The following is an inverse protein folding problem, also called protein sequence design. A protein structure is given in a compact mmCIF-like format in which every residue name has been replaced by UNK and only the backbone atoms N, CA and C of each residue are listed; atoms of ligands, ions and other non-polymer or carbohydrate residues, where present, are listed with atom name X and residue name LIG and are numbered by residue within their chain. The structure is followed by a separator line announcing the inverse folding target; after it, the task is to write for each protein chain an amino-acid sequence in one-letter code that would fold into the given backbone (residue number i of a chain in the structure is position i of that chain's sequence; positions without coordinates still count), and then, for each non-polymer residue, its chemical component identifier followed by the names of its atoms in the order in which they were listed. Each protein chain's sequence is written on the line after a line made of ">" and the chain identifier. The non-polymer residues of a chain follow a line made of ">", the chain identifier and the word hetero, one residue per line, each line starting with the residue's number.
data_IF_709670870655
#
_entry.id   IF_709670870655
#
_cell.length_a   1.000
_cell.length_b   1.000
_cell.length_c   1.000
_cell.angle_alpha   90.00
_cell.angle_beta   90.00
_cell.angle_gamma   90.00
#
_symmetry.space_group_name_H-M   'P 1'
#
loop_
_entity.id
_entity.type
_entity.pdbx_description
1 polymer ?
#
# COMPACT_ATOMS: atom_id res chain seq x y z
N UNK A 1 -12.09 17.13 14.08
CA UNK A 1 -10.91 17.33 13.44
C UNK A 1 -10.93 16.10 12.25
N UNK A 2 -11.91 15.68 12.08
CA UNK A 2 -11.96 14.29 10.82
C UNK A 2 -12.12 14.71 9.76
N UNK A 3 -12.18 15.54 9.07
CA UNK A 3 -12.64 16.05 7.79
C UNK A 3 -11.79 16.18 6.67
N UNK A 4 -10.15 16.22 7.26
CA UNK A 4 -9.06 16.70 6.56
C UNK A 4 -8.52 15.27 6.22
N UNK A 5 -8.28 14.71 6.77
CA UNK A 5 -7.73 13.06 5.96
C UNK A 5 -8.78 12.06 5.04
N UNK A 6 -10.18 12.64 5.08
CA UNK A 6 -11.09 11.69 4.36
C UNK A 6 -10.51 12.68 2.67
N UNK A 7 -10.48 13.70 2.65
CA UNK A 7 -10.30 14.26 1.26
C UNK A 7 -8.86 13.66 1.14
N UNK A 8 -7.66 13.88 0.78
CA UNK A 8 -6.47 12.96 0.99
C UNK A 8 -6.70 11.70 0.67
N UNK A 9 -7.62 11.02 1.37
CA UNK A 9 -7.66 9.40 0.72
C UNK A 9 -8.45 9.10 -0.24
N UNK A 10 -9.17 10.37 -0.69
CA UNK A 10 -9.80 10.26 -1.70
C UNK A 10 -9.75 10.38 -3.34
N UNK A 11 -8.56 11.82 -2.63
CA UNK A 11 -7.41 12.47 -4.06
C UNK A 11 -6.66 11.14 -4.64
N UNK A 12 -6.18 10.30 -3.25
CA UNK A 12 -5.24 8.82 -4.03
C UNK A 12 -6.02 8.32 -4.56
N UNK A 13 -7.01 7.84 -4.10
CA UNK A 13 -7.69 6.68 -4.43
C UNK A 13 -8.52 6.91 -6.36
N UNK A 14 -8.86 8.46 -6.08
CA UNK A 14 -8.95 9.27 -8.05
C UNK A 14 -7.64 8.74 -8.31
N UNK A 15 -6.65 9.30 -8.02
CA UNK A 15 -5.06 8.88 -8.52
C UNK A 15 -5.16 7.45 -9.04
N UNK A 16 -5.60 6.80 -8.36
CA UNK A 16 -5.53 5.19 -8.54
C UNK A 16 -6.19 4.85 -9.73
N UNK A 17 -7.33 5.32 -9.77
CA UNK A 17 -8.19 5.30 -10.33
C UNK A 17 -7.77 5.83 -11.56
N UNK A 18 -7.71 6.91 -11.79
CA UNK A 18 -7.22 7.37 -12.86
C UNK A 18 -5.77 6.82 -13.66
N UNK A 19 -5.05 6.41 -13.39
CA UNK A 19 -3.80 5.54 -13.72
C UNK A 19 -4.14 3.63 -13.36
N UNK A 20 -5.46 3.52 -13.37
CA UNK A 20 -6.02 2.19 -14.27
C UNK A 20 -5.68 1.42 -13.18
N UNK A 21 -4.83 1.13 -12.19
CA UNK A 21 -4.28 0.81 -10.70
C UNK A 21 -5.40 0.01 -10.31
N UNK A 22 -6.58 0.21 -9.65
CA UNK A 22 -7.96 0.07 -9.23
C UNK A 22 -8.90 0.63 -10.28
N UNK A 23 -10.13 -0.36 -10.03
CA UNK A 23 -11.47 0.29 -10.40
C UNK A 23 -12.53 0.33 -9.41
N UNK A 24 -13.13 1.26 -10.02
CA UNK A 24 -14.17 1.78 -9.21
C UNK A 24 -15.79 0.75 -9.03
N UNK A 25 -16.20 -0.04 -8.63
CA UNK A 25 -17.21 -0.93 -8.52
C UNK A 25 -18.37 -0.21 -7.22
N UNK A 26 -19.22 -0.30 -7.84
CA UNK A 26 -20.50 0.15 -7.16
C UNK A 26 -21.45 -0.86 -7.19
N UNK A 27 -21.30 -1.31 -5.83
CA UNK A 27 -22.12 -2.38 -5.25
C UNK A 27 -23.39 -2.03 -4.58
N UNK A 28 -24.84 -2.85 -5.06
CA UNK A 28 -25.86 -2.51 -3.25
C UNK A 28 -25.63 -3.15 -2.32
N UNK A 29 -25.94 -3.47 -1.50
CA UNK A 29 -25.39 -4.45 -0.47
C UNK A 29 -27.45 -3.89 0.11
N UNK A 30 -28.14 -5.37 0.09
CA UNK A 30 -28.86 -5.36 0.38
C UNK A 30 -29.99 -4.49 -0.66
N UNK A 31 -29.29 -4.68 -1.78
CA UNK A 31 -30.92 -3.65 -2.59
C UNK A 31 -30.39 -1.77 -2.40
N UNK A 32 -30.20 -1.20 -1.47
CA UNK A 32 -30.42 -0.14 -0.64
C UNK A 32 -29.19 0.85 -0.08
N UNK A 33 -28.20 -0.01 0.46
CA UNK A 33 -26.64 0.84 0.26
C UNK A 33 -25.73 0.55 -0.21
N UNK A 34 -25.02 1.72 -1.32
CA UNK A 34 -24.66 1.74 -2.03
C UNK A 34 -23.04 1.06 -1.36
N UNK A 35 -22.64 0.51 -1.90
CA UNK A 35 -21.10 -0.03 -1.31
C UNK A 35 -20.09 0.33 -2.65
N UNK A 36 -19.36 0.96 -1.81
CA UNK A 36 -17.79 1.23 -2.95
C UNK A 36 -16.58 0.03 -2.98
N UNK A 37 -16.60 -0.36 -3.93
CA UNK A 37 -15.49 -0.94 -3.73
C UNK A 37 -14.27 -0.69 -4.62
N UNK A 38 -12.79 -1.10 -4.61
CA UNK A 38 -11.94 -0.87 -5.50
C UNK A 38 -11.07 -1.60 -5.73
N UNK A 39 -11.38 -2.78 -6.44
CA UNK A 39 -10.69 -4.36 -6.28
C UNK A 39 -9.48 -3.50 -7.26
N UNK A 40 -8.24 -4.18 -6.89
CA UNK A 40 -7.09 -3.92 -8.45
C UNK A 40 -7.24 -4.26 -9.38
N UNK A 41 -7.25 -3.71 -10.63
CA UNK A 41 -7.31 -3.66 -11.93
C UNK A 41 -6.65 -4.40 -12.17
N UNK A 42 -5.35 -4.24 -11.88
CA UNK A 42 -4.08 -5.36 -12.09
C UNK A 42 -3.21 -5.68 -10.81
N UNK A 43 -3.22 -6.61 -10.47
CA UNK A 43 -2.67 -6.91 -9.00
C UNK A 43 -0.93 -7.17 -9.51
N UNK A 44 -0.62 -6.84 -10.69
CA UNK A 44 0.87 -7.25 -10.97
C UNK A 44 1.60 -6.05 -10.84
N UNK A 45 0.86 -4.84 -10.84
CA UNK A 45 1.97 -3.46 -10.08
C UNK A 45 2.23 -3.56 -8.54
N UNK A 46 1.18 -4.07 -8.03
CA UNK A 46 1.67 -4.41 -6.47
C UNK A 46 2.33 -5.41 -6.22
N UNK A 47 2.00 -6.73 -6.93
CA UNK A 47 2.99 -7.81 -6.96
C UNK A 47 4.54 -7.39 -7.25
N UNK A 48 4.76 -6.48 -8.18
CA UNK A 48 6.53 -6.21 -8.54
C UNK A 48 6.66 -5.16 -7.37
N UNK A 49 5.68 -4.33 -6.63
CA UNK A 49 6.04 -3.56 -5.67
C UNK A 49 6.53 -4.66 -4.19
N UNK A 50 5.93 -4.96 -4.30
CA UNK A 50 5.69 -6.01 -3.13
C UNK A 50 6.93 -6.71 -2.98
N UNK A 51 7.76 -7.21 -4.31
CA UNK A 51 8.77 -8.26 -4.60
C UNK A 51 10.19 -7.22 -4.39
N UNK A 52 10.08 -5.75 -5.04
CA UNK A 52 11.26 -4.79 -4.87
C UNK A 52 10.64 -4.90 -3.27
N UNK A 53 10.15 -4.61 -2.55
CA UNK A 53 10.36 -4.56 -1.26
C UNK A 53 11.10 -5.38 -0.42
N UNK A 54 9.94 -6.83 -0.66
CA UNK A 54 11.01 -8.02 -0.53
C UNK A 54 12.22 -8.25 -0.65
N UNK A 55 12.87 -7.73 -1.37
CA UNK A 55 14.17 -8.02 -2.09
C UNK A 55 14.67 -6.90 -1.67
N UNK A 56 14.79 -5.59 -1.12
CA UNK A 56 15.21 -4.98 0.13
C UNK A 56 15.32 -5.22 1.50
N UNK A 57 14.31 -5.61 1.76
CA UNK A 57 14.04 -6.01 3.28
C UNK A 57 14.38 -6.93 3.45
N UNK A 58 14.14 -8.12 2.81
CA UNK A 58 14.49 -9.73 3.06
C UNK A 58 16.29 -9.85 2.71
N UNK A 59 16.34 -9.64 1.32
CA UNK A 59 17.62 -10.42 0.71
C UNK A 59 18.57 -9.06 0.61
N UNK A 60 18.33 -8.27 1.09
CA UNK A 60 19.44 -6.72 1.74
C UNK A 60 19.81 -6.09 0.31
N UNK A 61 18.86 -6.09 -0.69
CA UNK A 61 19.24 -5.39 -1.97
C UNK A 61 19.44 -4.18 -1.90
N UNK A 62 20.25 -3.11 -2.52
CA UNK A 62 20.14 -1.66 -2.76
C UNK A 62 18.75 -1.15 -2.70
N UNK A 63 18.47 -0.52 -1.88
CA UNK A 63 17.10 0.52 -2.28
C UNK A 63 17.77 1.71 -3.16
N UNK A 64 16.65 1.49 -4.14
CA UNK A 64 16.68 3.04 -4.97
C UNK A 64 16.01 4.25 -3.98
N UNK A 65 16.25 5.31 -4.23
CA UNK A 65 15.36 6.45 -3.71
C UNK A 65 13.94 6.52 -3.34
N UNK A 66 13.17 5.93 -4.46
CA UNK A 66 12.00 6.04 -4.31
C UNK A 66 11.51 5.03 -3.01
N UNK A 67 12.35 3.68 -3.24
CA UNK A 67 12.08 2.36 -2.77
C UNK A 67 12.47 2.94 -1.19
N UNK A 68 13.52 3.37 -0.61
CA UNK A 68 13.53 3.94 0.58
C UNK A 68 12.94 4.95 1.44
N UNK A 69 12.18 5.86 0.45
CA UNK A 69 11.20 6.60 0.60
C UNK A 69 10.17 5.84 1.27
N UNK A 70 9.81 4.79 0.16
CA UNK A 70 8.59 4.12 0.44
C UNK A 70 8.90 3.83 1.96
N UNK A 71 10.01 2.98 2.16
CA UNK A 71 10.30 1.65 3.17
C UNK A 71 10.17 2.75 4.19
N UNK A 72 10.67 3.79 4.46
CA UNK A 72 10.16 5.13 5.65
C UNK A 72 9.22 5.61 6.03
N UNK A 73 8.11 5.60 4.92
CA UNK A 73 7.13 5.79 5.43
C UNK A 73 6.42 4.52 5.66
N UNK A 74 6.57 3.12 5.43
CA UNK A 74 5.68 2.19 5.81
C UNK A 74 6.39 2.00 7.26
N UNK A 75 7.72 2.51 8.18
CA UNK A 75 8.55 1.93 9.15
C UNK A 75 7.33 3.05 10.38
N UNK A 76 7.30 4.48 9.41
CA UNK A 76 6.97 5.56 10.46
C UNK A 76 5.38 5.55 10.68
N UNK A 77 4.58 4.90 9.64
CA UNK A 77 3.42 4.33 9.82
C UNK A 77 3.03 3.26 10.06
N UNK A 78 3.73 2.28 10.66
CA UNK A 78 3.86 1.00 11.44
C UNK A 78 3.17 0.30 10.71
N UNK A 79 2.85 0.20 8.84
CA UNK A 79 2.14 -0.72 8.23
C UNK A 79 3.07 -1.74 8.05
N UNK A 80 4.01 -2.64 8.61
CA UNK A 80 4.44 -3.57 8.49
C UNK A 80 3.97 -5.26 8.02
N UNK A 81 2.67 -5.47 9.16
CA UNK A 81 2.06 -6.53 9.19
C UNK A 81 0.92 -6.67 7.30
N UNK A 82 0.95 -5.35 6.78
CA UNK A 82 0.02 -5.16 5.48
C UNK A 82 0.95 -5.21 4.43
N UNK A 83 2.57 -4.82 4.68
CA UNK A 83 3.36 -5.43 3.90
C UNK A 83 4.00 -5.99 3.75
N UNK A 84 4.26 -6.99 4.89
CA UNK A 84 5.28 -8.09 5.04
C UNK A 84 3.87 -9.08 5.85
N UNK A 85 3.25 -9.64 4.72
CA UNK A 85 2.14 -10.99 5.68
C UNK A 85 2.92 -11.87 6.20
N UNK A 86 2.71 -12.48 6.87
CA UNK A 86 3.00 -13.66 7.88
C UNK A 86 4.94 -13.55 7.88
N UNK A 87 5.40 -12.07 8.29
CA UNK A 87 6.67 -11.88 8.69
C UNK A 87 6.49 -11.49 9.92
N UNK A 88 7.12 -11.31 11.10
CA UNK A 88 6.95 -11.24 12.23
C UNK A 88 7.84 -9.51 12.17
N UNK A 89 7.41 -8.55 12.66
CA UNK A 89 7.90 -7.05 12.96
C UNK A 89 9.23 -6.71 13.45
N UNK A 90 9.55 -8.42 13.93
CA UNK A 90 10.82 -7.99 14.87
C UNK A 90 12.35 -8.34 13.43
N UNK A 91 11.63 -9.21 12.60
CA UNK A 91 12.50 -9.39 11.33
C UNK A 91 12.92 -8.35 10.74
N UNK A 92 11.92 -7.57 10.47
CA UNK A 92 12.10 -6.45 9.14
C UNK A 92 12.05 -4.99 9.76
N UNK A 93 11.56 -4.55 10.71
CA UNK A 93 12.08 -3.50 11.54
C UNK A 93 13.42 -3.11 11.65
N UNK A 94 14.36 -4.06 12.00
CA UNK A 94 15.43 -3.07 11.90
C UNK A 94 16.56 -2.76 10.79
N UNK A 95 16.05 -3.89 9.30
CA UNK A 95 16.56 -3.32 7.91
C UNK A 95 15.98 -2.19 7.64
N UNK A 96 14.46 -1.99 7.98
CA UNK A 96 13.21 -1.05 7.28
C UNK A 96 14.38 0.70 8.30
N UNK A 97 14.76 0.40 9.69
CA UNK A 97 15.20 1.37 10.12
C UNK A 97 16.75 2.09 9.73
N UNK A 98 17.42 0.68 8.55
CA UNK A 98 18.82 1.30 8.24
C UNK A 98 18.77 1.83 7.34
N UNK A 99 17.65 1.62 6.05
CA UNK A 99 17.35 2.72 4.90
C UNK A 99 16.31 3.89 5.08
#
# INVERSE_FOLDING_TARGET
>A
LTREHAKGSQDVVAGLCARGLVTEEKHRALGVFPVRRYPEADGSVERELRARLAAVVLDGAEPDARTSALVALLHATGMHPQTFPGLPKKQVAPRMAEI
#
